data_IF_177543901952
#
_entry.id   IF_177543901952
#
_cell.length_a   1.000
_cell.length_b   1.000
_cell.length_c   1.000
_cell.angle_alpha   90.00
_cell.angle_beta   90.00
_cell.angle_gamma   90.00
#
_symmetry.space_group_name_H-M   'P 1'
#
loop_
_entity.id
_entity.type
_entity.pdbx_description
1 polymer ?
#
# COMPACT_ATOMS: atom_id res chain seq x y z
N UNK A 1 -12.90 -5.83 -13.74
CA UNK A 1 -13.31 -6.80 -15.21
C UNK A 1 -13.13 -5.74 -16.48
N UNK A 2 -12.29 -6.17 -17.68
CA UNK A 2 -12.47 -5.26 -18.71
C UNK A 2 -13.12 -5.28 -19.51
N UNK A 3 -14.78 -5.93 -19.30
CA UNK A 3 -15.65 -5.86 -20.22
C UNK A 3 -16.63 -4.42 -19.54
N UNK A 4 -16.09 -4.71 -18.35
CA UNK A 4 -17.31 -3.47 -17.22
C UNK A 4 -16.18 -2.10 -17.78
N UNK A 5 -14.96 -2.01 -18.50
CA UNK A 5 -14.50 -0.82 -18.32
C UNK A 5 -15.05 0.24 -18.82
N UNK A 6 -14.88 1.65 -18.49
CA UNK A 6 -14.93 2.74 -19.59
C UNK A 6 -14.53 2.74 -20.39
N UNK A 7 -13.30 2.51 -20.68
CA UNK A 7 -12.04 2.41 -21.85
C UNK A 7 -12.45 1.68 -22.46
N UNK A 8 -12.67 2.05 -23.96
CA UNK A 8 -12.79 1.19 -25.09
C UNK A 8 -11.63 0.38 -25.66
N UNK A 9 -10.57 0.46 -25.57
CA UNK A 9 -9.27 -0.03 -25.51
C UNK A 9 -9.58 -1.41 -24.94
N UNK A 10 -9.50 -1.25 -23.32
CA UNK A 10 -10.08 -2.20 -22.66
C UNK A 10 -10.88 -3.42 -22.93
N UNK A 11 -11.96 -2.84 -23.36
CA UNK A 11 -13.31 -3.71 -23.76
C UNK A 11 -13.04 -4.63 -25.03
N UNK A 12 -12.16 -3.69 -25.77
CA UNK A 12 -11.61 -4.17 -26.96
C UNK A 12 -10.86 -5.35 -26.73
N UNK A 13 -9.62 -5.18 -25.80
CA UNK A 13 -8.34 -6.31 -25.39
C UNK A 13 -9.84 -7.39 -24.80
N UNK A 14 -10.27 -7.34 -24.11
CA UNK A 14 -11.66 -8.36 -23.54
C UNK A 14 -11.70 -9.33 -24.44
N UNK A 15 -12.32 -8.71 -25.44
CA UNK A 15 -12.89 -9.21 -26.53
C UNK A 15 -12.26 -9.68 -27.48
N UNK A 16 -10.92 -9.38 -27.25
CA UNK A 16 -9.87 -10.43 -28.19
C UNK A 16 -9.59 -11.15 -27.22
N UNK A 17 -9.30 -11.29 -26.18
CA UNK A 17 -8.90 -12.46 -25.13
C UNK A 17 -9.03 -13.15 -24.86
N UNK A 18 -11.02 -12.73 -24.81
CA UNK A 18 -11.92 -13.78 -24.79
C UNK A 18 -12.14 -14.77 -25.62
N UNK A 19 -11.95 -14.50 -27.49
CA UNK A 19 -12.22 -14.95 -28.06
C UNK A 19 -11.71 -16.16 -28.61
N UNK A 20 -9.67 -15.58 -28.31
CA UNK A 20 -8.62 -16.90 -28.30
C UNK A 20 -9.14 -17.59 -27.02
N UNK A 21 -9.34 -17.15 -25.93
CA UNK A 21 -9.20 -18.12 -24.76
C UNK A 21 -10.75 -19.16 -24.95
N UNK A 22 -11.86 -19.09 -25.45
CA UNK A 22 -12.84 -19.74 -25.90
C UNK A 22 -12.65 -21.12 -26.87
N UNK A 23 -11.67 -20.68 -28.06
CA UNK A 23 -10.83 -22.08 -28.32
C UNK A 23 -10.13 -22.59 -28.10
N UNK A 24 -9.52 -22.82 -26.45
CA UNK A 24 -9.09 -23.66 -25.55
C UNK A 24 -9.25 -24.41 -24.33
N UNK A 25 -10.07 -22.99 -23.78
CA UNK A 25 -10.62 -23.35 -22.38
C UNK A 25 -12.00 -22.58 -21.93
N UNK A 26 -12.74 -22.77 -23.08
CA UNK A 26 -14.28 -22.10 -22.65
C UNK A 26 -15.42 -22.78 -21.53
N UNK A 27 -15.03 -24.20 -21.18
CA UNK A 27 -15.28 -23.72 -19.59
C UNK A 27 -15.21 -22.93 -18.88
N UNK A 28 -14.01 -22.08 -18.49
CA UNK A 28 -13.11 -21.50 -17.96
C UNK A 28 -13.91 -20.09 -18.14
N UNK A 29 -13.91 -19.74 -19.41
CA UNK A 29 -14.47 -18.60 -19.60
C UNK A 29 -15.28 -18.06 -20.29
N UNK A 30 -16.58 -18.75 -20.62
CA UNK A 30 -17.77 -18.33 -20.87
C UNK A 30 -18.06 -17.77 -19.85
N UNK A 31 -18.16 -17.38 -18.73
CA UNK A 31 -18.76 -16.60 -17.96
C UNK A 31 -18.38 -15.40 -17.60
N UNK A 32 -18.00 -15.14 -18.61
CA UNK A 32 -17.11 -13.21 -19.10
C UNK A 32 -18.25 -12.39 -19.26
N UNK A 33 -18.81 -12.97 -20.63
CA UNK A 33 -19.57 -12.29 -21.46
C UNK A 33 -20.92 -13.42 -21.58
N UNK A 34 -21.64 -14.36 -21.02
CA UNK A 34 -22.49 -14.63 -20.96
C UNK A 34 -23.61 -13.71 -19.92
N UNK A 35 -25.09 -14.53 -19.58
CA UNK A 35 -25.81 -13.34 -18.73
C UNK A 35 -25.69 -13.24 -18.07
N UNK A 36 -24.74 -13.80 -16.97
CA UNK A 36 -24.27 -13.75 -15.91
C UNK A 36 -23.18 -13.11 -15.33
N UNK A 37 -22.35 -12.89 -16.64
CA UNK A 37 -21.05 -12.02 -17.25
C UNK A 37 -21.59 -10.48 -17.34
N UNK A 38 -22.65 -10.21 -18.51
CA UNK A 38 -23.42 -9.18 -18.79
C UNK A 38 -23.77 -8.57 -17.35
N UNK A 39 -24.52 -9.56 -16.55
CA UNK A 39 -25.30 -8.53 -14.93
C UNK A 39 -24.31 -7.95 -14.08
N UNK A 40 -23.14 -9.06 -14.55
CA UNK A 40 -21.98 -8.39 -13.83
C UNK A 40 -21.06 -7.10 -13.89
N UNK A 41 -20.89 -7.18 -15.07
CA UNK A 41 -20.27 -5.78 -16.15
C UNK A 41 -21.20 -4.59 -15.42
N UNK A 42 -22.63 -4.89 -15.99
CA UNK A 42 -23.47 -3.73 -15.25
C UNK A 42 -23.31 -3.10 -14.11
N UNK A 43 -23.30 -4.09 -13.02
CA UNK A 43 -23.32 -3.98 -11.53
C UNK A 43 -21.85 -3.13 -11.53
N UNK A 44 -20.81 -3.74 -12.15
CA UNK A 44 -19.70 -3.06 -11.71
C UNK A 44 -19.46 -1.20 -12.20
N UNK A 45 -20.42 -1.33 -13.30
CA UNK A 45 -20.99 0.05 -13.90
C UNK A 45 -21.72 0.93 -12.88
N UNK A 46 -23.08 0.01 -12.18
CA UNK A 46 -23.43 0.99 -11.25
C UNK A 46 -23.17 1.54 -10.36
N UNK A 47 -22.06 0.82 -9.51
CA UNK A 47 -20.92 0.77 -8.33
C UNK A 47 -20.64 2.12 -8.71
N UNK A 48 -20.12 2.15 -9.86
CA UNK A 48 -18.66 2.95 -9.94
C UNK A 48 -19.63 4.95 -10.21
N UNK A 49 -20.83 4.37 -11.13
CA UNK A 49 -21.21 5.81 -11.00
C UNK A 49 -22.45 5.92 -9.84
N UNK A 50 -22.89 5.03 -9.37
CA UNK A 50 -23.45 5.56 -7.63
C UNK A 50 -22.13 6.40 -6.99
N UNK A 51 -21.13 5.84 -6.63
CA UNK A 51 -20.22 6.29 -5.88
C UNK A 51 -19.90 7.35 -6.12
N UNK A 52 -19.72 7.99 -7.69
CA UNK A 52 -19.56 9.26 -8.03
C UNK A 52 -20.53 10.17 -8.08
N UNK A 53 -22.15 9.87 -7.90
CA UNK A 53 -23.00 10.29 -7.52
C UNK A 53 -22.94 10.56 -6.14
N UNK A 54 -22.63 10.20 -4.89
CA UNK A 54 -22.47 9.84 -3.82
C UNK A 54 -21.35 11.01 -3.18
N UNK A 55 -20.36 10.67 -3.83
CA UNK A 55 -19.10 11.76 -3.53
C UNK A 55 -19.53 13.36 -4.61
N UNK A 56 -20.14 13.24 -5.18
CA UNK A 56 -20.54 14.83 -5.98
C UNK A 56 -21.43 15.45 -4.64
N UNK A 57 -22.17 14.45 -4.07
CA UNK A 57 -23.37 15.20 -2.92
C UNK A 57 -22.98 15.56 -2.09
N UNK A 58 -22.04 14.31 -1.65
CA UNK A 58 -21.30 14.51 -0.21
C UNK A 58 -20.14 15.43 0.67
N UNK A 59 -19.00 15.06 -0.63
CA UNK A 59 -17.91 15.42 -0.55
C UNK A 59 -17.61 16.75 -0.87
N UNK A 60 -16.79 17.33 -0.40
CA UNK A 60 -16.23 18.69 -0.94
C UNK A 60 -14.44 18.77 -0.87
N UNK A 61 -13.87 18.78 -1.88
CA UNK A 61 -12.79 19.20 -2.36
C UNK A 61 -12.14 20.41 -1.57
N UNK A 62 -11.38 19.71 -0.42
CA UNK A 62 -10.15 21.01 -0.11
C UNK A 62 -8.93 21.12 -0.52
N UNK A 63 -8.59 22.56 0.03
CA UNK A 63 -7.10 22.46 -0.79
C UNK A 63 -5.86 21.18 -0.69
N UNK A 64 -5.03 21.17 -1.41
CA UNK A 64 -4.21 19.91 -1.63
C UNK A 64 -3.66 20.41 0.03
N UNK A 65 -3.48 19.24 0.87
CA UNK A 65 -2.11 19.49 1.79
C UNK A 65 -0.79 19.11 1.18
N UNK A 66 0.20 19.31 1.63
CA UNK A 66 1.55 18.55 1.65
C UNK A 66 2.34 17.55 2.58
N UNK A 67 1.77 16.08 2.63
CA UNK A 67 2.00 15.21 3.65
C UNK A 67 2.65 14.28 2.82
N UNK A 68 3.38 13.56 3.45
CA UNK A 68 3.98 12.12 2.66
C UNK A 68 3.28 11.09 2.91
N UNK A 69 2.98 11.03 4.51
CA UNK A 69 2.58 10.27 5.07
C UNK A 69 1.58 10.42 6.34
N UNK A 70 0.36 10.13 6.11
CA UNK A 70 -0.51 10.36 7.93
C UNK A 70 -1.07 9.54 8.16
N UNK A 71 -1.19 8.90 9.43
CA UNK A 71 -2.19 8.16 10.22
C UNK A 71 -3.60 8.51 10.87
N UNK A 72 -4.31 8.26 9.72
CA UNK A 72 -5.83 8.30 9.90
C UNK A 72 -6.45 7.70 11.17
N UNK A 73 -6.61 6.19 10.94
CA UNK A 73 -7.11 5.36 11.75
C UNK A 73 -6.37 4.50 12.56
N UNK A 74 -6.84 4.60 14.17
CA UNK A 74 -5.76 3.50 14.79
C UNK A 74 -6.66 3.26 15.75
N UNK A 75 -6.56 1.94 16.83
CA UNK A 75 -6.98 2.33 18.31
C UNK A 75 -5.82 2.91 19.10
N UNK A 76 -6.49 2.59 20.57
CA UNK A 76 -5.73 2.70 21.87
C UNK A 76 -4.71 1.45 21.80
N UNK A 77 -3.35 1.93 21.95
CA UNK A 77 -2.17 0.72 22.46
C UNK A 77 -2.97 -0.02 23.79
N UNK A 78 -3.43 0.16 24.47
CA UNK A 78 -4.34 -1.01 25.83
C UNK A 78 -5.39 -1.57 24.67
N UNK A 79 -5.94 -1.16 24.43
CA UNK A 79 -7.06 -1.76 23.43
C UNK A 79 -6.50 -3.49 22.09
N UNK A 80 -5.52 -2.48 21.91
CA UNK A 80 -4.36 -3.25 20.38
C UNK A 80 -3.75 -4.39 21.45
N UNK A 81 -3.27 -4.04 22.58
CA UNK A 81 -2.34 -5.28 23.49
C UNK A 81 -3.49 -6.18 23.54
N UNK A 82 -4.75 -5.77 24.24
CA UNK A 82 -5.55 -6.60 24.60
C UNK A 82 -6.40 -7.36 24.15
N UNK A 83 -6.36 -7.17 22.79
CA UNK A 83 -6.74 -7.82 21.90
C UNK A 83 -5.36 -9.24 21.33
N UNK A 84 -4.39 -8.46 20.85
CA UNK A 84 -3.23 -9.57 20.37
C UNK A 84 -2.88 -10.31 21.28
N UNK A 85 -2.43 -9.73 23.07
CA UNK A 85 -2.27 -11.29 23.71
C UNK A 85 -3.17 -12.03 23.72
N UNK A 86 -4.74 -11.87 24.09
CA UNK A 86 -6.23 -13.14 23.96
C UNK A 86 -5.80 -13.40 22.70
N UNK A 87 -5.48 -13.24 21.25
CA UNK A 87 -5.15 -13.66 20.26
C UNK A 87 -4.15 -14.90 20.40
N UNK A 88 -2.80 -14.01 20.91
CA UNK A 88 -1.52 -15.11 20.96
C UNK A 88 -1.57 -16.45 21.96
N UNK A 89 -2.55 -16.14 23.43
CA UNK A 89 -2.56 -17.59 23.83
C UNK A 89 -3.92 -18.23 23.42
N UNK A 90 -4.81 -17.66 23.05
CA UNK A 90 -5.93 -18.48 22.20
C UNK A 90 -5.82 -19.83 22.08
N UNK A 91 -4.72 -20.19 21.12
CA UNK A 91 -5.04 -21.33 20.96
C UNK A 91 -4.07 -22.35 21.61
N UNK A 92 -3.74 -21.83 23.22
CA UNK A 92 -2.98 -22.66 24.72
C UNK A 92 -3.88 -22.59 25.52
N UNK A 93 -5.22 -21.63 25.20
CA UNK A 93 -5.89 -21.54 26.58
C UNK A 93 -7.17 -22.87 26.19
N UNK A 94 -6.56 -23.79 26.74
CA UNK A 94 -7.97 -24.94 26.64
C UNK A 94 -8.84 -24.95 27.42
N UNK A 95 -10.28 -24.99 26.97
CA UNK A 95 -11.73 -24.54 27.79
C UNK A 95 -11.93 -23.45 27.77
N UNK A 96 -11.34 -22.23 27.53
CA UNK A 96 -11.95 -20.62 27.69
C UNK A 96 -11.95 -20.36 26.74
N UNK A 97 -13.11 -19.88 26.56
CA UNK A 97 -13.45 -18.72 25.16
C UNK A 97 -12.98 -17.48 24.75
N UNK A 98 -12.69 -16.73 23.64
CA UNK A 98 -12.23 -15.72 23.70
C UNK A 98 -12.42 -14.58 24.16
N UNK A 99 -13.67 -14.40 25.09
CA UNK A 99 -14.11 -13.64 25.93
C UNK A 99 -13.89 -14.06 27.34
N UNK A 100 -13.77 -14.97 27.57
CA UNK A 100 -13.23 -15.05 29.37
C UNK A 100 -11.37 -14.22 29.01
N UNK A 101 -10.84 -14.99 28.16
CA UNK A 101 -9.49 -14.44 28.00
C UNK A 101 -8.98 -13.74 28.19
N UNK A 102 -10.11 -12.47 27.10
CA UNK A 102 -9.87 -10.94 26.83
C UNK A 102 -10.27 -10.19 28.30
N UNK A 103 -11.19 -11.29 28.71
CA UNK A 103 -11.60 -10.32 29.90
C UNK A 103 -10.99 -10.36 31.49
N UNK A 104 -9.72 -11.24 31.45
CA UNK A 104 -8.86 -11.69 32.13
C UNK A 104 -7.45 -10.91 31.38
N UNK A 105 -7.18 -11.03 30.18
CA UNK A 105 -5.71 -9.74 30.08
C UNK A 105 -6.61 -8.14 30.27
N UNK A 106 -7.66 -7.80 30.25
CA UNK A 106 -7.80 -6.63 30.48
C UNK A 106 -7.67 -6.08 32.05
N UNK A 107 -7.64 -7.15 32.77
CA UNK A 107 -7.82 -7.24 34.22
C UNK A 107 -5.89 -6.99 34.49
N UNK A 108 -5.17 -7.02 33.63
CA UNK A 108 -3.62 -7.70 33.61
C UNK A 108 -3.21 -6.10 33.50
N UNK A 109 -2.02 -6.29 34.58
CA UNK A 109 -0.87 -5.13 35.08
C UNK A 109 -0.33 -4.73 33.35
N UNK A 110 -0.65 -3.47 33.11
CA UNK A 110 0.90 -2.68 32.00
C UNK A 110 2.09 -3.44 31.80
N UNK A 111 2.87 -3.98 32.88
CA UNK A 111 3.87 -4.40 33.10
C UNK A 111 4.03 -5.55 32.14
N UNK A 112 3.24 -7.11 32.98
CA UNK A 112 2.92 -8.26 32.20
C UNK A 112 2.34 -8.32 30.93
N UNK A 113 1.65 -7.81 30.06
CA UNK A 113 1.05 -7.05 28.98
C UNK A 113 2.25 -6.78 28.14
N UNK A 114 3.16 -5.87 28.99
CA UNK A 114 4.37 -5.02 28.22
C UNK A 114 5.58 -6.59 27.81
N UNK A 115 5.50 -7.59 29.09
CA UNK A 115 7.02 -8.25 29.34
C UNK A 115 6.36 -9.33 28.11
N UNK A 116 4.82 -9.47 28.14
CA UNK A 116 4.47 -11.05 27.19
C UNK A 116 4.46 -10.50 25.94
N UNK A 117 4.40 -9.28 25.26
CA UNK A 117 4.30 -8.41 24.18
C UNK A 117 6.12 -8.64 23.53
N UNK A 118 6.98 -8.09 24.43
CA UNK A 118 8.39 -8.33 24.40
C UNK A 118 9.02 -9.67 24.10
N UNK A 119 8.47 -10.96 24.84
CA UNK A 119 8.78 -12.22 24.62
C UNK A 119 8.69 -12.65 23.10
N UNK A 120 7.04 -12.43 22.92
CA UNK A 120 7.14 -12.58 21.62
C UNK A 120 8.09 -12.34 20.39
N UNK A 121 7.95 -10.94 20.59
CA UNK A 121 8.64 -10.43 19.47
C UNK A 121 10.14 -10.43 19.93
N UNK A 122 10.76 -10.82 20.63
CA UNK A 122 12.16 -11.67 20.81
C UNK A 122 12.73 -12.85 20.33
N UNK A 123 11.52 -13.72 20.05
CA UNK A 123 11.67 -14.71 19.17
C UNK A 123 11.71 -15.03 17.99
N UNK A 124 11.95 -13.84 17.18
CA UNK A 124 12.04 -13.69 16.07
C UNK A 124 13.51 -13.23 15.66
N UNK A 125 14.40 -14.94 15.80
CA UNK A 125 15.40 -14.53 15.65
C UNK A 125 16.43 -14.21 13.81
N UNK A 126 14.92 -14.40 12.80
CA UNK A 126 15.61 -13.54 11.62
C UNK A 126 14.12 -12.47 10.78
N UNK A 127 14.54 -12.28 9.55
CA UNK A 127 13.59 -11.24 9.11
C UNK A 127 12.45 -12.34 8.02
N UNK A 128 12.60 -14.03 8.23
CA UNK A 128 11.88 -14.46 7.50
C UNK A 128 10.96 -15.15 8.63
N UNK A 129 11.42 -15.05 9.98
CA UNK A 129 10.07 -15.70 11.41
C UNK A 129 8.77 -14.31 11.06
N UNK A 130 8.07 -14.74 10.57
CA UNK A 130 6.71 -13.69 10.55
C UNK A 130 6.19 -13.46 11.77
N UNK A 131 5.76 -12.97 12.06
CA UNK A 131 4.95 -12.35 13.48
C UNK A 131 3.89 -13.22 13.65
N UNK A 132 2.81 -13.65 14.83
CA UNK A 132 1.71 -14.66 14.90
C UNK A 132 0.63 -13.89 14.37
N UNK A 133 -0.29 -14.97 13.90
CA UNK A 133 -0.72 -14.20 13.62
C UNK A 133 -2.03 -13.75 14.80
N UNK A 134 -1.84 -13.71 16.16
CA UNK A 134 -2.09 -12.41 16.96
C UNK A 134 -1.61 -11.00 16.91
N UNK A 135 -0.85 -10.91 15.62
CA UNK A 135 -0.73 -9.61 15.18
C UNK A 135 -1.75 -9.04 14.35
N UNK A 136 -2.42 -9.97 13.81
CA UNK A 136 -3.64 -9.18 12.70
C UNK A 136 -4.66 -8.39 13.53
N UNK A 137 -4.83 -8.80 14.72
CA UNK A 137 -5.85 -8.51 15.51
C UNK A 137 -5.93 -6.72 16.02
N UNK A 138 -4.92 -5.97 15.09
CA UNK A 138 -4.60 -4.31 15.37
C UNK A 138 -4.61 -3.69 13.72
N UNK A 139 -4.93 -2.67 13.51
CA UNK A 139 -5.25 -2.43 11.66
C UNK A 139 -4.77 -0.95 12.48
N UNK A 140 -3.96 -0.65 10.82
CA UNK A 140 -3.61 0.86 10.92
C UNK A 140 -4.88 1.47 9.49
N UNK A 141 -5.09 2.84 9.46
CA UNK A 141 -5.21 3.24 8.21
C UNK A 141 -4.21 4.20 8.23
N UNK A 142 -3.53 4.55 7.07
CA UNK A 142 -2.43 5.65 6.70
C UNK A 142 -3.26 6.33 5.22
N UNK A 143 -3.15 7.42 5.38
CA UNK A 143 -3.22 8.28 3.99
C UNK A 143 -1.50 8.76 3.63
N UNK A 144 -1.55 8.43 2.23
CA UNK A 144 -0.30 8.84 1.88
C UNK A 144 -0.50 9.44 0.00
N UNK A 145 0.50 10.23 0.10
CA UNK A 145 0.80 11.30 -0.85
C UNK A 145 2.17 11.43 -1.54
N UNK A 146 2.08 10.47 -2.04
CA UNK A 146 3.34 10.36 -2.67
C UNK A 146 3.71 10.20 -4.27
N UNK A 147 4.93 9.81 -5.11
CA UNK A 147 4.71 9.90 -6.63
C UNK A 147 4.14 9.11 -6.85
N UNK A 148 3.55 9.01 -8.30
CA UNK A 148 2.92 7.29 -8.74
C UNK A 148 4.19 6.34 -8.97
N UNK A 149 5.49 6.86 -9.09
CA UNK A 149 6.19 5.45 -8.98
C UNK A 149 6.54 4.80 -7.83
N UNK A 150 6.11 5.32 -7.34
CA UNK A 150 6.49 4.74 -5.24
C UNK A 150 4.66 4.21 -5.23
N UNK A 151 3.49 4.79 -5.37
CA UNK A 151 2.39 3.90 -5.37
C UNK A 151 2.33 2.35 -6.27
N UNK A 152 3.46 2.06 -7.97
CA UNK A 152 3.38 1.19 -8.08
C UNK A 152 4.21 0.16 -7.60
N UNK A 153 4.96 0.77 -6.56
CA UNK A 153 5.32 -0.52 -5.67
C UNK A 153 4.91 -0.62 -4.69
N UNK A 154 4.25 -0.04 -3.76
CA UNK A 154 3.47 -0.33 -2.56
C UNK A 154 2.21 -0.92 -3.37
N UNK A 155 1.26 -0.96 -4.22
CA UNK A 155 0.10 -1.79 -4.57
C UNK A 155 0.67 -2.90 -5.60
N UNK A 156 2.28 -3.15 -5.16
CA UNK A 156 2.26 -4.89 -5.26
C UNK A 156 2.18 -5.59 -3.72
N UNK A 157 1.33 -4.92 -2.67
CA UNK A 157 1.61 -5.63 -1.63
C UNK A 157 0.15 -5.66 -1.46
N UNK A 158 -0.05 -7.12 -1.35
CA UNK A 158 -1.75 -7.66 -1.70
C UNK A 158 -2.84 -7.99 -0.66
N UNK A 159 -2.36 -8.19 0.70
CA UNK A 159 -2.83 -8.49 2.10
C UNK A 159 -3.16 -7.15 2.57
N UNK A 160 -3.99 -6.42 2.05
CA UNK A 160 -4.49 -5.41 2.70
C UNK A 160 -5.73 -4.34 1.80
N UNK A 161 -6.21 -3.44 2.51
CA UNK A 161 -7.07 -2.57 1.33
C UNK A 161 -5.85 -1.65 0.75
N UNK A 162 -6.40 -1.35 -0.39
CA UNK A 162 -5.64 -0.10 -0.88
C UNK A 162 -6.39 0.38 -1.91
N UNK A 163 -6.71 2.07 -1.78
CA UNK A 163 -7.32 2.63 -2.74
C UNK A 163 -7.09 4.08 -3.11
N UNK A 164 -7.28 3.97 -4.38
CA UNK A 164 -6.68 5.15 -5.09
C UNK A 164 -7.73 5.96 -5.67
N UNK A 165 -7.11 7.54 -5.62
CA UNK A 165 -8.40 8.34 -6.63
C UNK A 165 -7.87 8.24 -7.80
N UNK A 166 -8.08 8.97 -8.69
CA UNK A 166 -8.04 9.17 -10.58
C UNK A 166 -6.78 10.01 -10.32
N UNK A 167 -5.48 9.14 -11.55
CA UNK A 167 -4.35 9.67 -11.57
C UNK A 167 -4.61 11.56 -12.01
N UNK A 168 -3.94 12.68 -11.38
CA UNK A 168 -4.16 13.88 -12.33
C UNK A 168 -2.77 14.67 -11.52
N UNK A 169 -2.53 15.38 -12.24
CA UNK A 169 -1.38 16.47 -12.19
C UNK A 169 -1.77 17.50 -11.18
N UNK A 170 -2.85 17.39 -10.52
CA UNK A 170 -3.28 18.72 -9.68
C UNK A 170 -2.29 18.83 -8.25
N UNK A 171 -1.51 17.63 -7.86
CA UNK A 171 -0.89 17.51 -6.52
C UNK A 171 0.40 17.71 -6.95
N UNK A 172 0.86 18.57 -7.55
CA UNK A 172 2.41 19.01 -8.22
C UNK A 172 3.38 17.78 -8.69
N UNK A 173 4.31 17.71 -8.35
CA UNK A 173 5.44 16.28 -8.57
C UNK A 173 6.71 16.88 -7.90
N UNK A 174 7.75 15.30 -7.76
CA UNK A 174 8.50 15.42 -7.19
C UNK A 174 9.56 15.85 -7.94
N UNK A 175 10.89 16.38 -7.18
CA UNK A 175 11.98 16.67 -8.46
C UNK A 175 12.99 15.68 -7.47
N UNK A 176 13.54 14.67 -8.66
CA UNK A 176 14.73 13.82 -7.72
C UNK A 176 15.72 14.40 -7.23
N UNK A 177 16.78 13.81 -6.29
CA UNK A 177 17.64 15.01 -6.10
C UNK A 177 18.73 14.51 -7.34
N UNK A 178 18.83 13.48 -7.74
CA UNK A 178 19.84 13.59 -9.10
C UNK A 178 19.54 14.43 -9.80
N UNK A 179 18.39 14.70 -10.37
CA UNK A 179 18.14 15.87 -11.34
C UNK A 179 18.27 17.21 -11.27
N UNK A 180 18.53 17.50 -10.21
CA UNK A 180 19.10 19.04 -9.63
C UNK A 180 20.88 18.59 -9.58
N UNK A 181 21.01 17.64 -8.93
CA UNK A 181 22.86 17.11 -9.08
C UNK A 181 23.26 17.38 -10.47
N UNK A 182 21.98 17.26 -11.39
CA UNK A 182 22.79 16.83 -12.60
C UNK A 182 22.80 18.65 -13.81
N UNK A 183 21.94 19.28 -12.59
CA UNK A 183 21.59 20.45 -13.39
C UNK A 183 20.57 21.03 -14.54
N UNK A 184 19.76 19.73 -14.53
CA UNK A 184 18.80 19.95 -15.88
C UNK A 184 17.38 19.99 -15.31
N UNK A 185 16.99 20.67 -14.04
CA UNK A 185 16.15 21.09 -13.31
C UNK A 185 14.91 21.43 -14.21
N UNK A 186 15.44 22.67 -15.47
CA UNK A 186 14.46 23.06 -16.18
C UNK A 186 13.75 22.24 -16.59
N UNK A 187 14.64 21.50 -17.64
CA UNK A 187 14.02 20.72 -18.61
C UNK A 187 13.19 19.19 -17.88
N UNK A 188 13.48 19.13 -17.01
CA UNK A 188 12.62 18.63 -16.00
C UNK A 188 11.33 18.97 -15.89
N UNK A 189 11.30 20.62 -15.29
CA UNK A 189 10.18 20.72 -15.25
C UNK A 189 9.29 21.17 -16.47
N UNK A 190 10.08 21.86 -17.35
CA UNK A 190 9.33 22.04 -18.89
C UNK A 190 8.49 20.42 -19.56
N UNK A 191 8.98 19.56 -18.91
CA UNK A 191 8.15 18.17 -19.45
C UNK A 191 7.30 17.81 -18.28
N UNK A 192 7.27 18.05 -17.06
CA UNK A 192 6.42 17.90 -16.49
C UNK A 192 5.15 18.85 -16.51
N UNK A 193 5.30 20.50 -16.66
CA UNK A 193 4.26 21.40 -17.25
C UNK A 193 3.41 21.06 -17.99
N UNK A 194 4.82 20.14 -19.46
CA UNK A 194 3.51 20.04 -20.29
C UNK A 194 2.74 18.57 -20.77
N UNK A 195 2.88 17.96 -19.58
CA UNK A 195 2.56 16.78 -19.12
C UNK A 195 1.15 17.66 -18.35
N UNK A 196 0.93 18.34 -17.87
CA UNK A 196 -0.05 18.82 -17.34
C UNK A 196 -0.99 19.83 -18.01
N UNK A 197 -0.06 20.30 -19.01
CA UNK A 197 -1.22 20.99 -20.16
C UNK A 197 -1.88 20.10 -20.90
N UNK A 198 -1.36 19.13 -21.49
CA UNK A 198 -2.15 17.87 -22.23
C UNK A 198 -3.27 17.52 -21.22
N UNK A 199 -2.76 17.14 -20.10
CA UNK A 199 -3.88 16.48 -18.99
C UNK A 199 -5.03 17.50 -18.97
N UNK A 200 -5.06 18.51 -18.85
CA UNK A 200 -5.77 19.55 -18.44
C UNK A 200 -6.95 19.47 -20.33
N UNK A 201 -5.88 19.57 -20.90
CA UNK A 201 -6.86 19.74 -22.13
C UNK A 201 -7.93 18.35 -22.86
N UNK A 202 -7.60 16.84 -22.22
CA UNK A 202 -7.62 15.86 -22.16
C UNK A 202 -8.71 15.57 -21.40
N UNK A 203 -8.83 15.74 -19.94
CA UNK A 203 -9.76 15.62 -18.81
C UNK A 203 -11.03 16.14 -19.05
N UNK A 204 -11.05 17.42 -19.91
CA UNK A 204 -12.63 18.04 -20.19
C UNK A 204 -13.64 16.96 -21.36
N UNK A 205 -12.82 16.48 -21.75
CA UNK A 205 -13.22 15.05 -22.65
C UNK A 205 -13.23 13.80 -22.58
N UNK A 206 -12.15 13.47 -22.24
CA UNK A 206 -12.35 12.20 -21.59
C UNK A 206 -11.12 12.09 -20.79
N UNK A 207 -11.31 11.95 -19.21
CA UNK A 207 -11.09 12.19 -17.87
C UNK A 207 -10.01 11.13 -17.60
N UNK A 208 -10.67 9.85 -17.61
CA UNK A 208 -9.90 8.00 -17.99
C UNK A 208 -8.66 8.26 -18.55
N UNK A 209 -8.80 8.97 -20.02
CA UNK A 209 -7.77 8.46 -20.84
C UNK A 209 -6.54 9.55 -21.10
N UNK A 210 -7.31 10.79 -19.68
CA UNK A 210 -6.28 11.69 -19.92
C UNK A 210 -5.22 11.22 -18.92
N UNK A 211 -5.54 10.13 -17.68
CA UNK A 211 -3.98 9.66 -16.97
C UNK A 211 -3.12 8.89 -17.43
N UNK A 212 -2.93 8.92 -18.92
CA UNK A 212 -1.98 7.74 -19.95
C UNK A 212 -0.86 8.97 -19.66
N UNK A 213 -1.09 10.52 -19.68
CA UNK A 213 -0.11 11.38 -20.23
C UNK A 213 0.44 11.66 -18.62
N UNK A 214 -0.08 10.99 -17.74
CA UNK A 214 0.55 11.96 -16.46
C UNK A 214 1.93 11.07 -16.05
N UNK A 215 3.20 11.67 -15.54
CA UNK A 215 4.16 11.41 -15.45
C UNK A 215 4.51 10.39 -14.15
N UNK A 216 4.99 9.70 -14.28
CA UNK A 216 5.77 9.32 -12.97
C UNK A 216 5.72 9.99 -11.57
N UNK A 217 6.46 10.84 -11.77
CA UNK A 217 6.51 12.44 -11.19
C UNK A 217 5.60 12.80 -10.35
N UNK A 218 4.44 12.91 -10.61
CA UNK A 218 3.58 13.35 -10.10
C UNK A 218 3.19 12.98 -8.46
N UNK A 219 2.54 13.63 -7.80
CA UNK A 219 1.93 12.97 -6.43
C UNK A 219 0.58 12.63 -6.99
N UNK A 220 0.51 11.27 -6.01
CA UNK A 220 -0.87 10.18 -6.52
C UNK A 220 -1.38 10.42 -4.49
N UNK A 221 -2.57 10.89 -4.61
CA UNK A 221 -3.45 10.92 -3.32
C UNK A 221 -3.56 8.95 -3.39
N UNK A 222 -3.34 8.12 -2.52
CA UNK A 222 -3.70 6.96 -2.00
C UNK A 222 -4.24 6.80 -0.69
N UNK A 223 -5.24 5.78 -0.12
CA UNK A 223 -4.92 4.76 0.88
C UNK A 223 -4.58 3.65 1.45
N UNK A 224 -4.12 3.02 2.71
CA UNK A 224 -3.32 2.39 3.01
C UNK A 224 -4.55 1.98 3.71
N UNK A 225 -5.16 0.82 4.20
CA UNK A 225 -5.52 -0.28 5.44
C UNK A 225 -4.55 -1.77 6.15
N UNK A 226 -4.04 -1.58 6.38
CA UNK A 226 -3.33 -2.93 7.05
C UNK A 226 -3.88 -3.29 8.61
N UNK A 227 -3.38 -4.36 9.10
CA UNK A 227 -3.11 -5.30 9.75
C UNK A 227 -1.56 -4.76 10.31
N UNK A 228 -1.44 -4.74 11.78
CA UNK A 228 -0.01 -4.61 12.22
C UNK A 228 1.21 -5.81 11.46
N UNK A 229 0.63 -7.18 11.28
CA UNK A 229 1.17 -8.44 10.52
C UNK A 229 1.78 -7.92 9.23
N UNK A 230 0.82 -7.21 8.43
CA UNK A 230 1.45 -6.84 6.85
C UNK A 230 1.97 -5.63 7.17
N UNK A 231 1.57 -4.82 8.24
CA UNK A 231 2.77 -3.48 8.21
C UNK A 231 4.09 -3.60 8.41
N UNK A 232 3.98 -5.13 9.25
CA UNK A 232 5.41 -5.26 9.66
C UNK A 232 6.31 -6.13 8.35
N UNK A 233 5.63 -6.78 7.81
CA UNK A 233 6.19 -7.18 6.17
C UNK A 233 6.43 -6.18 5.49
N UNK A 234 5.49 -5.43 5.00
CA UNK A 234 5.56 -4.54 4.20
C UNK A 234 6.81 -3.31 4.76
N UNK A 235 6.87 -3.09 6.40
CA UNK A 235 7.87 -1.82 6.37
C UNK A 235 9.57 -2.93 6.27
N UNK A 236 9.64 -4.14 6.69
CA UNK A 236 10.68 -4.72 6.58
C UNK A 236 11.23 -4.67 5.25
N UNK A 237 10.35 -4.80 4.60
CA UNK A 237 10.71 -5.58 3.00
C UNK A 237 10.66 -4.24 2.01
N UNK A 238 10.39 -3.16 2.77
CA UNK A 238 10.93 -1.69 1.60
C UNK A 238 11.66 -0.96 2.27
N UNK A 239 12.05 -1.39 3.49
CA UNK A 239 12.99 -0.35 4.20
C UNK A 239 14.73 -1.00 4.15
N UNK A 240 15.11 -1.89 2.99
CA UNK A 240 15.84 -2.91 3.47
C UNK A 240 17.06 -1.49 2.05
N UNK A 241 18.08 -2.22 2.41
CA UNK A 241 19.27 -1.05 1.43
C UNK A 241 18.91 -0.96 0.13
N UNK A 242 18.67 -1.91 -0.69
CA UNK A 242 18.46 -2.38 -1.96
C UNK A 242 17.10 -1.84 -2.55
N UNK A 243 16.49 -1.12 -1.71
CA UNK A 243 15.15 -0.24 -2.19
C UNK A 243 15.23 0.99 -2.52
N UNK A 244 14.23 1.43 -3.23
CA UNK A 244 13.77 3.01 -3.51
C UNK A 244 13.53 3.79 -2.48
N UNK A 245 14.99 4.68 -2.29
CA UNK A 245 15.15 5.65 -1.39
C UNK A 245 14.02 6.15 -0.96
N UNK A 246 12.81 6.78 -2.35
CA UNK A 246 11.87 7.85 -1.44
C UNK A 246 10.52 6.35 -1.11
N UNK A 247 10.61 5.49 -1.61
CA UNK A 247 9.50 4.38 -0.67
C UNK A 247 10.07 3.74 0.56
N UNK A 248 11.30 3.38 0.91
CA UNK A 248 11.89 3.66 2.28
C UNK A 248 11.40 4.88 2.96
N UNK A 249 12.23 6.24 2.44
CA UNK A 249 11.69 7.39 3.67
C UNK A 249 9.69 7.16 3.96
N UNK A 250 9.16 6.55 3.07
CA UNK A 250 7.68 6.14 3.30
C UNK A 250 7.27 5.08 4.26
N UNK A 251 8.01 3.97 4.01
CA UNK A 251 7.78 3.05 5.12
C UNK A 251 8.13 3.18 6.63
N UNK A 252 9.64 3.87 6.36
CA UNK A 252 10.10 4.62 7.41
C UNK A 252 9.16 5.34 8.21
N UNK A 253 8.70 6.51 7.92
CA UNK A 253 7.50 7.37 8.38
C UNK A 253 6.34 6.33 9.05
N UNK A 254 5.83 5.07 8.15
CA UNK A 254 4.89 4.76 8.56
C UNK A 254 5.13 3.57 10.12
N UNK A 255 6.36 3.47 10.29
CA UNK A 255 7.18 2.74 11.17
C UNK A 255 7.02 4.00 12.21
N UNK A 256 7.32 4.88 12.21
CA UNK A 256 7.85 5.98 13.36
C UNK A 256 6.29 6.64 14.03
N UNK A 257 5.61 6.00 12.73
CA UNK A 257 4.01 6.72 13.22
C UNK A 257 2.99 5.23 14.02
N UNK A 258 3.56 4.15 13.80
CA UNK A 258 2.95 3.05 14.49
C UNK A 258 4.23 3.23 15.81
N UNK A 259 5.06 3.36 15.73
CA UNK A 259 6.08 3.52 16.89
C UNK A 259 5.64 4.58 18.15
N UNK A 260 5.05 5.99 17.26
CA UNK A 260 4.76 6.55 17.97
C UNK A 260 3.10 6.38 19.00
N UNK A 261 2.29 5.64 18.64
CA UNK A 261 0.94 5.32 18.47
C UNK A 261 0.85 4.05 19.61
N UNK A 262 1.93 2.78 19.08
CA UNK A 262 1.85 1.30 20.06
C UNK A 262 3.52 1.03 20.08
N UNK A 263 3.85 2.23 21.21
CA UNK A 263 5.24 2.00 21.77
C UNK A 263 5.85 0.59 22.16
N UNK A 264 5.08 -0.46 22.61
CA UNK A 264 4.83 -1.81 23.28
C UNK A 264 5.18 -2.33 21.77
N UNK A 265 4.00 -2.42 21.09
CA UNK A 265 3.51 -3.13 20.03
C UNK A 265 4.55 -3.49 18.62
N UNK A 266 4.59 -1.73 18.33
CA UNK A 266 5.91 -1.95 17.32
C UNK A 266 7.53 -2.62 17.64
N UNK A 267 7.78 -2.95 18.77
CA UNK A 267 8.80 -3.97 18.94
C UNK A 267 8.61 -5.53 18.31
N UNK A 268 7.36 -5.42 17.18
CA UNK A 268 7.77 -6.74 16.14
C UNK A 268 8.14 -6.39 15.57
N UNK A 269 8.73 -5.52 14.74
CA UNK A 269 8.90 -4.67 13.34
C UNK A 269 10.63 -4.45 14.03
N UNK A 270 11.27 -5.71 14.07
CA UNK A 270 12.88 -5.42 14.48
C UNK A 270 13.61 -5.59 13.14
N UNK A 271 13.10 -5.67 11.84
CA UNK A 271 14.13 -5.34 11.20
C UNK A 271 13.89 -4.50 9.77
N UNK A 272 13.30 -3.34 10.79
CA UNK A 272 12.96 -1.76 10.09
C UNK A 272 14.72 -1.33 9.20
N UNK A 273 15.06 -0.93 8.47
CA UNK A 273 16.06 0.02 8.68
C UNK A 273 15.99 1.19 8.52
N UNK A 274 16.64 1.96 9.24
CA UNK A 274 16.33 3.51 9.45
C UNK A 274 17.10 4.54 8.77
N UNK A 275 18.30 3.76 8.38
CA UNK A 275 19.60 4.11 7.89
C UNK A 275 18.93 4.73 6.54
N UNK A 276 19.93 5.84 6.29
CA UNK A 276 19.93 6.65 4.90
C UNK A 276 21.17 5.58 3.91
N UNK A 277 21.04 5.79 2.58
CA UNK A 277 22.18 5.09 1.98
C UNK A 277 21.69 5.65 0.87
N UNK A 278 23.23 6.20 0.22
CA UNK A 278 23.61 6.77 -1.22
C UNK A 278 23.66 5.51 -2.90
N UNK A 279 22.92 5.67 -3.54
CA UNK A 279 22.91 4.49 -4.55
C UNK A 279 22.49 3.22 -3.82
N UNK A 280 21.17 2.63 -3.73
CA UNK A 280 20.98 1.74 -3.72
C UNK A 280 21.59 0.04 -4.02
N UNK A 281 22.01 -0.11 -5.21
CA UNK A 281 22.12 -1.08 -5.95
C UNK A 281 23.89 -1.09 -5.46
N UNK A 282 24.79 -0.05 -5.78
CA UNK A 282 25.95 -0.01 -5.47
C UNK A 282 26.99 -1.10 -4.68
N UNK A 283 26.92 -1.70 -3.27
CA UNK A 283 27.11 -2.06 -2.56
C UNK A 283 26.98 -3.72 -2.96
N UNK A 284 25.81 -3.78 -3.20
CA UNK A 284 25.46 -5.80 -3.72
C UNK A 284 26.04 -5.56 -5.06
N UNK A 285 26.04 -4.86 -6.02
CA UNK A 285 27.12 -4.78 -7.22
C UNK A 285 28.43 -4.83 -6.64
N UNK A 286 28.72 -4.44 -5.81
CA UNK A 286 30.07 -4.56 -5.53
C UNK A 286 30.41 -5.68 -4.70
N UNK A 287 29.53 -6.36 -3.84
CA UNK A 287 29.57 -8.18 -3.58
C UNK A 287 29.61 -8.96 -4.61
N UNK A 288 28.42 -8.76 -5.43
CA UNK A 288 28.66 -10.18 -6.48
C UNK A 288 30.04 -9.86 -7.55
N UNK A 289 30.96 -8.55 -7.55
CA UNK A 289 31.79 -8.61 -8.48
C UNK A 289 32.70 -9.07 -7.48
N UNK A 290 33.15 -9.06 -6.49
CA UNK A 290 34.08 -9.30 -5.35
C UNK A 290 34.03 -11.25 -5.61
N UNK A 291 32.50 -11.78 -5.41
CA UNK A 291 32.18 -13.09 -5.58
C UNK A 291 32.88 -13.79 -7.04
N UNK A 292 32.40 -12.60 -8.20
CA UNK A 292 33.16 -13.26 -9.63
C UNK A 292 34.88 -13.33 -9.45
N UNK A 293 35.50 -12.02 -8.96
CA UNK A 293 36.63 -11.99 -8.84
C UNK A 293 37.27 -13.39 -7.81
N UNK A 294 36.74 -14.01 -7.07
CA UNK A 294 37.05 -15.08 -6.34
C UNK A 294 37.10 -16.65 -6.34
N UNK A 295 36.43 -16.61 -7.90
CA UNK A 295 35.52 -17.61 -8.94
C UNK A 295 37.25 -17.62 -9.74
#
# INVERSE_FOLDING_TARGET
MLYSSNLKEEREIAAKMHQELDTTIKSFVKRGDDKHGKALQSYLSDLKDTAVTFNKKYLTPKKPKDFLVEMIEFESEKKAEDKIISALLYEQSSGMSYHEILSQIQKMNPAARKKIIKTFSDLRQNRRHRPPRGFEMTEYTFDLLTNFGMFRDFHRHRVLTLERQMLTTDHGFSVPEEILSLGIRKDFEDCMYKSKEVFNLLRQKTSEQAQYVVNFAYKYPYFMKLNLREATHLIELRTVPQGHQDYRKVAQEMFKSIKKIHPNLSQIIRYVDLKKYNLERLESEKRIEEKRKRL
#
